data_IF_209813655517
#
_entry.id   IF_209813655517
#
_cell.length_a   1.000
_cell.length_b   1.000
_cell.length_c   1.000
_cell.angle_alpha   90.00
_cell.angle_beta   90.00
_cell.angle_gamma   90.00
#
_symmetry.space_group_name_H-M   'P 1'
#
loop_
_entity.id
_entity.type
_entity.pdbx_description
1 polymer ?
#
# COMPACT_ATOMS: atom_id res chain seq x y z
N UNK A 1 -7.85 -27.33 2.41
CA UNK A 1 -9.06 -26.77 2.39
C UNK A 1 -9.42 -25.29 3.39
N UNK A 2 -10.65 -24.30 3.09
CA UNK A 2 -10.10 -23.45 3.26
C UNK A 2 -10.50 -23.19 5.04
N UNK A 3 -9.92 -22.27 5.35
CA UNK A 3 -9.81 -22.67 7.38
C UNK A 3 -11.25 -22.49 8.02
N UNK A 4 -11.33 -23.47 8.79
CA UNK A 4 -12.82 -23.43 9.70
C UNK A 4 -12.73 -22.07 10.46
N UNK A 5 -13.72 -21.24 10.88
CA UNK A 5 -14.67 -20.38 11.51
C UNK A 5 -15.47 -20.60 12.20
N UNK A 6 -15.34 -19.42 13.61
CA UNK A 6 -16.27 -19.71 14.23
C UNK A 6 -16.92 -17.99 14.78
N UNK A 7 -17.98 -18.00 13.55
CA UNK A 7 -18.53 -16.50 13.94
C UNK A 7 -18.69 -15.76 14.66
N UNK A 8 -19.05 -16.56 16.13
CA UNK A 8 -19.55 -15.96 17.63
C UNK A 8 -18.45 -15.14 18.39
N UNK A 9 -17.38 -15.99 17.80
CA UNK A 9 -15.72 -15.52 18.61
C UNK A 9 -14.96 -14.48 17.71
N UNK A 10 -15.02 -15.03 16.18
CA UNK A 10 -14.10 -14.53 15.26
C UNK A 10 -12.91 -15.63 14.81
N UNK A 11 -13.02 -17.43 15.64
CA UNK A 11 -11.32 -17.95 15.70
C UNK A 11 -11.38 -18.38 14.28
N UNK A 12 -10.16 -17.83 13.96
CA UNK A 12 -10.13 -18.92 12.75
C UNK A 12 -8.92 -20.09 12.74
N UNK A 13 -9.36 -21.18 12.35
CA UNK A 13 -8.29 -22.34 12.30
C UNK A 13 -7.60 -22.26 10.80
N UNK A 14 -6.30 -22.09 10.79
CA UNK A 14 -5.35 -21.95 9.86
C UNK A 14 -4.25 -22.98 9.28
N UNK A 15 -4.12 -23.95 8.41
CA UNK A 15 -3.18 -24.21 8.26
C UNK A 15 -1.95 -23.84 8.64
N UNK A 16 -0.94 -24.15 8.93
CA UNK A 16 0.43 -23.72 9.54
C UNK A 16 1.17 -24.14 8.16
N UNK A 17 1.71 -22.01 8.10
CA UNK A 17 2.65 -21.68 6.76
C UNK A 17 3.90 -22.46 7.22
N UNK A 18 4.64 -22.61 6.05
CA UNK A 18 6.26 -22.44 5.90
C UNK A 18 6.64 -22.13 7.10
N UNK A 19 7.43 -22.44 8.20
CA UNK A 19 7.45 -21.46 9.30
C UNK A 19 9.02 -21.30 8.58
N UNK A 20 9.91 -22.54 7.82
CA UNK A 20 11.09 -21.99 7.41
C UNK A 20 11.19 -20.84 6.59
N UNK A 21 10.57 -20.36 5.87
CA UNK A 21 10.42 -19.45 5.04
C UNK A 21 9.88 -18.28 5.07
N UNK A 22 10.17 -17.58 6.46
CA UNK A 22 9.48 -16.05 6.79
C UNK A 22 9.92 -15.08 5.73
N UNK A 23 9.15 -13.99 5.68
CA UNK A 23 9.91 -12.70 4.58
C UNK A 23 11.14 -12.23 5.18
N UNK A 24 10.92 -12.60 6.54
CA UNK A 24 12.44 -11.65 7.97
C UNK A 24 13.85 -12.37 7.39
N UNK A 25 13.84 -13.36 6.83
CA UNK A 25 14.83 -14.22 6.52
C UNK A 25 15.61 -13.81 5.11
N UNK A 26 14.77 -13.00 3.98
CA UNK A 26 15.50 -12.37 3.25
C UNK A 26 16.07 -11.56 3.63
N UNK A 27 17.46 -11.27 3.27
CA UNK A 27 18.40 -10.30 3.06
C UNK A 27 18.90 -8.82 2.81
N UNK A 28 18.48 -9.32 1.32
CA UNK A 28 18.55 -8.10 0.21
C UNK A 28 16.91 -7.42 0.20
N UNK A 29 16.57 -6.14 1.33
CA UNK A 29 15.70 -5.40 1.36
C UNK A 29 14.71 -5.06 -0.06
N UNK A 30 15.75 -5.24 -1.08
CA UNK A 30 15.22 -4.91 -2.80
C UNK A 30 13.90 -6.03 -2.96
N UNK A 31 14.68 -7.23 -2.43
CA UNK A 31 14.00 -8.71 -3.07
C UNK A 31 13.00 -8.44 -2.07
N UNK A 32 13.19 -8.04 -0.95
CA UNK A 32 11.58 -8.56 -0.01
C UNK A 32 10.58 -7.57 -0.60
N UNK A 33 11.20 -6.33 -0.38
CA UNK A 33 9.89 -5.45 -1.52
C UNK A 33 9.27 -5.55 -2.33
N UNK A 34 10.05 -6.05 -3.34
CA UNK A 34 10.00 -7.03 -4.51
C UNK A 34 8.43 -7.74 -4.53
N UNK A 35 8.79 -9.07 -3.19
CA UNK A 35 7.89 -9.85 -2.85
C UNK A 35 6.49 -9.43 -2.35
N UNK A 36 6.71 -8.19 -1.59
CA UNK A 36 5.63 -7.35 -0.57
C UNK A 36 4.80 -7.15 -1.92
N UNK A 37 5.17 -6.43 -3.00
CA UNK A 37 4.70 -5.63 -4.05
C UNK A 37 4.11 -6.58 -4.91
N UNK A 38 4.39 -7.87 -5.47
CA UNK A 38 4.09 -8.70 -5.99
C UNK A 38 2.75 -9.47 -5.82
N UNK A 39 2.82 -9.77 -4.05
CA UNK A 39 1.49 -10.07 -3.29
C UNK A 39 0.77 -9.01 -2.72
N UNK A 40 0.73 -7.77 -3.01
CA UNK A 40 0.34 -6.64 -2.41
C UNK A 40 -0.55 -6.79 -3.91
N UNK A 41 -0.03 -6.73 -5.30
CA UNK A 41 -0.55 -6.40 -6.56
C UNK A 41 -1.71 -7.63 -6.67
N UNK A 42 -1.38 -8.92 -6.38
CA UNK A 42 -2.37 -9.85 -6.41
C UNK A 42 -3.99 -9.79 -5.19
N UNK A 43 -3.32 -9.24 -4.19
CA UNK A 43 -4.55 -8.48 -3.28
C UNK A 43 -5.21 -7.35 -3.83
N UNK A 44 -4.75 -6.42 -4.76
CA UNK A 44 -5.83 -5.67 -4.85
C UNK A 44 -6.01 -5.72 -6.68
N UNK A 45 -6.17 -7.17 -6.67
CA UNK A 45 -6.02 -7.54 -8.40
C UNK A 45 -7.96 -7.21 -8.67
N UNK A 46 -8.46 -7.71 -7.62
CA UNK A 46 -10.29 -7.68 -7.28
C UNK A 46 -10.41 -6.01 -7.35
N UNK A 47 -11.75 -5.52 -8.00
CA UNK A 47 -12.37 -4.24 -7.48
C UNK A 47 -12.56 -3.93 -6.30
N UNK A 48 -12.73 -2.76 -6.13
CA UNK A 48 -13.12 -2.67 -4.32
C UNK A 48 -14.65 -2.81 -4.28
N UNK A 49 -14.91 -3.61 -2.97
CA UNK A 49 -16.12 -3.32 -3.12
C UNK A 49 -17.10 -1.85 -3.27
N UNK A 50 -18.53 -1.67 -3.79
CA UNK A 50 -19.39 -0.75 -3.71
C UNK A 50 -18.92 0.46 -2.87
N UNK A 51 -19.46 1.52 -3.01
CA UNK A 51 -19.24 2.19 -1.36
C UNK A 51 -17.76 2.70 -1.05
N UNK A 52 -16.83 1.74 -0.81
CA UNK A 52 -15.46 2.41 -0.70
C UNK A 52 -14.87 3.47 -1.18
N UNK A 53 -14.45 4.41 -1.01
CA UNK A 53 -13.40 5.59 -1.16
C UNK A 53 -12.37 4.87 -2.18
N UNK A 54 -11.73 5.32 -3.28
CA UNK A 54 -10.84 4.91 -4.76
C UNK A 54 -9.69 5.98 -3.68
N UNK A 55 -8.31 5.55 -3.93
CA UNK A 55 -7.21 6.11 -3.94
C UNK A 55 -6.91 6.70 -4.75
N UNK A 56 -7.20 6.44 -6.46
CA UNK A 56 -7.16 7.18 -6.96
C UNK A 56 -8.48 8.65 -7.01
N UNK A 57 -9.09 8.61 -6.18
CA UNK A 57 -9.69 10.12 -6.03
C UNK A 57 -9.03 10.66 -5.09
N UNK A 58 -8.55 10.31 -4.01
CA UNK A 58 -7.85 10.83 -2.94
C UNK A 58 -6.37 11.10 -3.43
N UNK A 59 -5.75 10.51 -4.57
CA UNK A 59 -4.23 11.03 -5.20
C UNK A 59 -5.35 12.37 -6.03
N UNK A 60 -5.73 12.16 -6.67
CA UNK A 60 -6.14 13.36 -7.88
C UNK A 60 -6.55 14.76 -6.62
N UNK A 61 -7.16 14.53 -5.72
CA UNK A 61 -7.76 15.63 -4.71
C UNK A 61 -6.06 15.36 -3.92
N UNK A 62 -5.47 15.18 -4.02
CA UNK A 62 -4.09 15.29 -3.51
C UNK A 62 -3.03 16.12 -4.12
N UNK A 63 -3.18 15.94 -5.14
CA UNK A 63 -2.38 16.20 -6.73
C UNK A 63 -3.09 17.94 -6.37
N UNK A 64 -4.47 18.13 -6.56
CA UNK A 64 -5.19 19.60 -7.07
C UNK A 64 -4.65 20.55 -5.69
N UNK A 65 -4.05 19.78 -4.53
CA UNK A 65 -3.55 20.44 -3.23
C UNK A 65 -2.57 20.64 -3.35
N UNK A 66 -1.06 20.44 -4.62
CA UNK A 66 -0.23 20.46 -4.36
C UNK A 66 0.24 21.56 -4.39
N UNK A 67 0.08 22.51 -5.57
CA UNK A 67 0.28 23.87 -5.86
C UNK A 67 0.19 24.65 -4.63
N UNK A 68 -1.29 24.58 -3.57
CA UNK A 68 -0.82 25.74 -2.29
C UNK A 68 0.20 24.96 -1.49
N UNK A 69 0.23 24.06 -1.26
CA UNK A 69 0.84 23.07 -0.26
C UNK A 69 2.63 23.12 -0.86
N UNK A 70 2.58 23.34 -1.76
CA UNK A 70 4.75 23.70 -2.17
C UNK A 70 4.81 25.44 -1.85
N UNK A 71 3.68 25.64 -2.20
CA UNK A 71 3.67 27.49 -1.63
C UNK A 71 3.75 27.59 -0.11
N UNK A 72 2.76 26.87 0.67
CA UNK A 72 3.10 26.62 2.31
C UNK A 72 4.26 26.31 2.56
N UNK A 73 5.11 25.67 1.93
CA UNK A 73 6.56 24.96 2.65
C UNK A 73 7.62 26.06 2.16
N UNK A 74 8.91 26.13 3.64
CA UNK A 74 9.41 27.38 3.35
C UNK A 74 11.02 27.23 3.26
N UNK A 75 11.26 25.04 3.27
CA UNK A 75 12.78 25.02 2.62
C UNK A 75 12.27 24.60 1.13
N UNK A 76 13.48 24.84 0.47
CA UNK A 76 13.20 24.54 -1.41
C UNK A 76 13.64 23.32 -1.48
N UNK A 77 14.07 22.61 -0.07
CA UNK A 77 14.43 21.02 -0.06
C UNK A 77 13.02 19.95 -0.32
N UNK A 78 12.09 20.57 0.59
CA UNK A 78 10.79 20.42 0.83
C UNK A 78 10.02 20.54 -0.16
N UNK A 79 9.88 21.64 -0.85
CA UNK A 79 9.22 21.95 -2.09
C UNK A 79 9.59 20.97 -3.28
N UNK A 80 10.82 20.95 -3.40
CA UNK A 80 11.10 19.63 -4.62
C UNK A 80 11.02 18.45 -4.62
N UNK A 81 10.73 17.83 -2.83
CA UNK A 81 10.33 16.81 -2.62
C UNK A 81 8.73 16.47 -2.71
N UNK A 82 7.94 17.59 -2.46
CA UNK A 82 6.30 17.35 -2.72
C UNK A 82 6.29 17.62 -4.28
N UNK A 83 7.21 18.59 -5.06
CA UNK A 83 6.86 18.20 -6.81
C UNK A 83 7.45 16.60 -7.34
N UNK A 84 8.62 16.29 -6.64
CA UNK A 84 9.25 14.95 -7.27
C UNK A 84 7.42 13.69 -7.00
N UNK A 85 7.12 13.66 -5.13
CA UNK A 85 6.15 12.73 -4.91
C UNK A 85 5.27 13.13 -6.18
N UNK A 86 4.55 14.50 -6.33
CA UNK A 86 3.23 14.97 -7.06
C UNK A 86 3.29 14.32 -8.72
N UNK A 87 5.05 14.27 -8.99
CA UNK A 87 5.12 13.98 -9.95
C UNK A 87 4.78 12.56 -10.34
N UNK A 88 5.02 11.20 -9.34
CA UNK A 88 5.29 10.02 -8.80
C UNK A 88 3.89 9.44 -8.92
N UNK A 89 2.97 9.95 -8.28
CA UNK A 89 1.60 10.46 -8.05
C UNK A 89 0.89 10.48 -9.51
N UNK A 90 1.01 11.09 -10.09
CA UNK A 90 0.62 11.46 -11.65
C UNK A 90 0.91 10.35 -12.61
N UNK A 91 1.67 9.40 -12.19
CA UNK A 91 2.10 8.26 -13.46
C UNK A 91 1.29 7.35 -13.52
#
# INVERSE_FOLDING_TARGET
MPGRHDPDTGTMLLERLDAARPLSSVVDDNAAMQILAELMARLVAVPAPPGLRHLADIAAAMLDQVPRAVLALRDPAEQQLAHTCASAVAD
#
